data_IF_026216208754
#
_entry.id   IF_026216208754
#
_cell.length_a   1.000
_cell.length_b   1.000
_cell.length_c   1.000
_cell.angle_alpha   90.00
_cell.angle_beta   90.00
_cell.angle_gamma   90.00
#
_symmetry.space_group_name_H-M   'P 1'
#
loop_
_entity.id
_entity.type
_entity.pdbx_description
1 polymer ?
#
# COMPACT_ATOMS: atom_id res chain seq x y z
N UNK A 1 -27.98 -7.29 15.42
CA UNK A 1 -27.84 -6.01 14.87
C UNK A 1 -26.96 -6.00 13.62
N UNK A 2 -26.68 -5.69 12.47
CA UNK A 2 -25.48 -5.36 11.89
C UNK A 2 -24.43 -5.12 12.32
N UNK A 3 -23.21 -5.30 12.55
CA UNK A 3 -22.21 -4.22 13.09
C UNK A 3 -21.76 -3.36 12.62
N UNK A 4 -21.62 -2.44 13.61
CA UNK A 4 -21.59 -1.01 13.41
C UNK A 4 -20.33 -0.77 12.80
N UNK A 5 -19.50 -1.10 12.53
CA UNK A 5 -18.57 -0.55 11.32
C UNK A 5 -18.03 -1.01 10.13
N UNK A 6 -18.88 -0.74 9.52
CA UNK A 6 -18.63 -1.80 7.65
C UNK A 6 -16.95 -0.81 7.24
N UNK A 7 -16.11 -1.61 6.55
CA UNK A 7 -14.98 -1.16 6.36
C UNK A 7 -14.86 -1.41 4.75
N UNK A 8 -16.39 -2.11 4.07
CA UNK A 8 -16.21 -2.10 2.97
C UNK A 8 -17.85 -1.50 2.35
N UNK A 9 -18.23 -0.10 2.79
CA UNK A 9 -19.60 0.42 2.45
C UNK A 9 -20.00 0.59 1.17
N UNK A 10 -21.00 0.25 0.63
CA UNK A 10 -21.45 0.15 -0.94
C UNK A 10 -20.76 1.56 -1.66
N UNK A 11 -21.13 2.25 -1.24
CA UNK A 11 -20.81 3.85 -1.57
C UNK A 11 -19.38 4.10 -2.12
N UNK A 12 -19.09 3.30 -1.66
CA UNK A 12 -16.91 3.71 -1.27
C UNK A 12 -16.63 2.12 -2.04
N UNK A 13 -17.11 1.22 -2.22
CA UNK A 13 -16.30 0.05 -3.09
C UNK A 13 -15.38 0.35 -4.12
N UNK A 14 -16.21 0.83 -5.57
CA UNK A 14 -15.51 1.33 -6.80
C UNK A 14 -14.02 1.60 -6.14
N UNK A 15 -13.88 3.02 -5.03
CA UNK A 15 -12.89 3.78 -4.46
C UNK A 15 -11.67 2.43 -3.95
N UNK A 16 -12.17 1.82 -2.92
CA UNK A 16 -11.46 0.66 -2.54
C UNK A 16 -10.96 -0.36 -3.65
N UNK A 17 -12.05 -0.95 -4.32
CA UNK A 17 -11.25 -1.59 -5.53
C UNK A 17 -10.19 -0.76 -6.09
N UNK A 18 -10.32 0.20 -6.41
CA UNK A 18 -9.45 0.69 -7.60
C UNK A 18 -8.08 1.20 -6.70
N UNK A 19 -7.75 1.72 -5.38
CA UNK A 19 -7.27 1.90 -4.27
C UNK A 19 -6.53 0.12 -4.36
N UNK A 20 -6.78 -0.81 -4.24
CA UNK A 20 -6.77 -2.05 -3.59
C UNK A 20 -6.01 -2.55 -5.13
N UNK A 21 -6.30 -2.71 -6.34
CA UNK A 21 -5.44 -2.92 -7.78
C UNK A 21 -4.32 -2.50 -7.63
N UNK A 22 -3.78 -1.18 -7.29
CA UNK A 22 -2.71 -0.87 -6.91
C UNK A 22 -1.70 -1.07 -6.26
N UNK A 23 -2.04 -1.23 -4.78
CA UNK A 23 -1.48 -1.01 -3.33
C UNK A 23 -0.78 -2.58 -3.68
N UNK A 24 -2.10 -3.48 -3.96
CA UNK A 24 -1.26 -5.18 -3.71
C UNK A 24 -0.06 -5.09 -4.55
N UNK A 25 -0.48 -4.72 -5.59
CA UNK A 25 0.85 -5.88 -6.34
C UNK A 25 2.36 -4.74 -6.30
N UNK A 26 1.81 -3.24 -5.91
CA UNK A 26 3.19 -2.04 -5.92
C UNK A 26 3.49 -1.70 -4.85
N UNK A 27 2.84 -2.22 -3.64
CA UNK A 27 3.13 -1.75 -1.80
C UNK A 27 2.94 -3.49 -1.32
N UNK A 28 1.97 -3.84 -1.13
CA UNK A 28 1.93 -5.37 -0.24
C UNK A 28 2.80 -5.94 -0.32
N UNK A 29 2.42 -6.61 -2.12
CA UNK A 29 3.94 -7.33 -2.54
C UNK A 29 4.81 -6.88 -2.89
N UNK A 30 4.75 -5.41 -3.73
CA UNK A 30 6.36 -4.95 -4.04
C UNK A 30 7.45 -4.97 -2.90
N UNK A 31 7.21 -4.91 -1.58
CA UNK A 31 8.27 -4.66 -0.27
C UNK A 31 9.00 -6.40 -0.30
N UNK A 32 8.16 -7.60 -0.50
CA UNK A 32 8.83 -8.69 -1.04
C UNK A 32 9.29 -9.34 -2.14
N UNK A 33 9.09 -8.47 -3.67
CA UNK A 33 9.56 -8.51 -4.76
C UNK A 33 10.44 -7.42 -4.34
N UNK A 34 10.90 -6.72 -4.01
CA UNK A 34 12.30 -6.62 -3.13
C UNK A 34 13.19 -6.92 -2.87
N UNK A 35 12.48 -7.77 -1.78
CA UNK A 35 13.43 -8.37 -1.09
C UNK A 35 14.35 -9.82 -1.34
N UNK A 36 12.80 -10.37 -2.08
CA UNK A 36 13.37 -11.86 -2.80
C UNK A 36 13.96 -11.98 -4.18
N UNK A 37 13.86 -10.37 -5.12
CA UNK A 37 14.42 -10.62 -6.31
C UNK A 37 16.11 -11.19 -5.91
N UNK A 38 16.14 -11.90 -7.04
CA UNK A 38 17.21 -12.58 -7.61
C UNK A 38 18.73 -12.05 -8.41
N UNK A 39 18.16 -10.86 -8.87
CA UNK A 39 19.05 -9.87 -9.45
C UNK A 39 19.19 -8.33 -9.36
N UNK A 40 19.87 -7.65 -9.71
CA UNK A 40 19.97 -5.92 -9.83
C UNK A 40 18.61 -5.59 -10.36
N UNK A 41 18.77 -6.19 -11.60
CA UNK A 41 17.50 -5.16 -12.62
C UNK A 41 16.44 -5.63 -12.18
N UNK A 42 15.39 -6.60 -11.53
CA UNK A 42 14.61 -7.54 -10.99
C UNK A 42 13.77 -6.64 -9.72
N UNK A 43 15.24 -6.27 -9.01
CA UNK A 43 15.33 -5.46 -7.76
C UNK A 43 14.85 -4.15 -8.05
N UNK A 44 15.56 -3.58 -9.23
CA UNK A 44 15.57 -1.80 -9.66
C UNK A 44 13.94 -1.74 -9.89
N UNK A 45 13.73 -2.84 -10.81
CA UNK A 45 12.20 -2.53 -10.93
C UNK A 45 11.18 -2.99 -10.19
N UNK A 46 11.34 -3.62 -8.90
CA UNK A 46 10.78 -3.47 -8.13
C UNK A 46 10.66 -2.09 -7.26
N UNK A 47 11.57 -2.24 -6.92
CA UNK A 47 12.17 -0.56 -5.98
C UNK A 47 11.82 0.69 -6.70
N UNK A 48 11.22 1.07 -7.92
CA UNK A 48 10.65 1.93 -9.01
C UNK A 48 9.15 1.91 -8.62
N UNK A 49 8.90 0.72 -8.81
CA UNK A 49 7.28 0.82 -8.87
C UNK A 49 6.81 1.13 -7.52
N UNK A 50 7.34 0.36 -6.23
CA UNK A 50 7.01 0.75 -4.94
C UNK A 50 6.91 2.39 -4.30
N UNK A 51 8.17 2.40 -5.03
CA UNK A 51 8.81 4.18 -4.46
C UNK A 51 7.51 5.22 -5.39
N UNK A 52 7.31 4.57 -6.28
CA UNK A 52 6.14 5.70 -7.21
C UNK A 52 4.52 5.38 -6.65
N UNK A 53 4.44 3.92 -6.21
CA UNK A 53 3.37 3.62 -5.74
C UNK A 53 3.39 4.35 -4.25
N UNK A 54 4.51 4.54 -3.03
CA UNK A 54 4.83 5.24 -2.07
C UNK A 54 4.20 6.81 -2.50
N UNK A 55 4.95 7.41 -3.45
CA UNK A 55 4.85 8.60 -3.48
C UNK A 55 2.82 8.99 -3.88
N UNK A 56 2.48 8.56 -4.56
CA UNK A 56 0.70 8.26 -5.03
C UNK A 56 0.35 8.25 -3.89
N UNK A 57 0.60 7.42 -3.09
CA UNK A 57 -0.46 7.50 -1.33
C UNK A 57 0.11 8.93 -0.57
N UNK A 58 1.26 9.37 -0.89
CA UNK A 58 1.52 10.50 -0.36
C UNK A 58 0.81 11.50 -0.88
N UNK A 59 0.72 11.85 -2.56
CA UNK A 59 0.14 12.53 -3.06
C UNK A 59 -1.63 12.53 -2.53
N UNK A 60 -2.22 11.46 -2.57
CA UNK A 60 -3.61 11.17 -2.33
C UNK A 60 -4.08 11.53 -1.01
N UNK A 61 -3.01 11.16 0.56
CA UNK A 61 -2.99 11.60 1.89
C UNK A 61 -2.57 12.62 2.21
N UNK A 62 -2.07 13.83 1.53
CA UNK A 62 -1.84 15.27 1.74
C UNK A 62 -2.90 16.30 1.27
N UNK A 63 -4.03 14.93 0.59
CA UNK A 63 -5.21 15.73 0.22
C UNK A 63 -6.34 15.80 0.99
N UNK A 64 -6.71 14.72 1.58
CA UNK A 64 -7.25 13.77 2.27
C UNK A 64 -6.50 12.89 3.33
N UNK A 65 -7.91 12.41 4.29
CA UNK A 65 -7.40 11.63 5.76
C UNK A 65 -7.03 10.07 5.21
N UNK A 66 -7.57 9.26 4.29
CA UNK A 66 -7.99 8.34 4.21
C UNK A 66 -7.47 7.52 2.52
N UNK A 67 -7.27 6.81 2.49
CA UNK A 67 -6.95 6.08 0.41
C UNK A 67 -8.03 6.16 -0.02
N UNK A 68 -9.43 5.77 0.30
CA UNK A 68 -10.55 5.73 -0.18
C UNK A 68 -11.69 6.58 -0.03
N UNK A 69 -11.71 7.37 0.75
CA UNK A 69 -12.34 8.99 0.92
C UNK A 69 -12.36 9.55 2.34
N UNK A 70 -13.42 9.88 2.65
CA UNK A 70 -13.84 10.67 4.07
C UNK A 70 -13.23 9.56 5.55
N UNK A 71 -13.53 8.23 4.80
CA UNK A 71 -13.81 7.20 6.08
C UNK A 71 -12.83 6.19 5.69
N UNK A 72 -12.13 5.50 7.07
CA UNK A 72 -11.94 4.46 7.53
C UNK A 72 -12.22 3.21 6.29
N UNK A 73 -11.40 2.32 5.46
CA UNK A 73 -11.70 1.44 5.24
C UNK A 73 -11.02 0.45 5.08
N UNK A 74 -11.12 -1.17 4.20
CA UNK A 74 -10.74 -2.18 4.07
C UNK A 74 -9.08 -1.58 3.17
N UNK A 75 -9.19 -0.35 2.73
CA UNK A 75 -8.00 -0.34 1.63
C UNK A 75 -6.94 0.34 2.94
N UNK A 76 -7.08 1.38 3.85
CA UNK A 76 -6.26 1.61 4.77
C UNK A 76 -5.91 0.45 5.64
N UNK A 77 -6.57 -0.27 5.68
CA UNK A 77 -6.13 -1.60 7.31
C UNK A 77 -5.12 -2.31 6.11
N UNK A 78 -5.40 -2.55 4.95
CA UNK A 78 -4.55 -3.21 4.13
C UNK A 78 -3.29 -2.96 3.28
N UNK A 79 -3.52 -1.74 3.63
CA UNK A 79 -1.94 -0.68 3.67
C UNK A 79 -1.07 -0.32 4.82
N UNK A 80 -1.86 -0.33 5.87
CA UNK A 80 -0.81 -0.20 7.18
C UNK A 80 -0.31 -1.55 7.38
N UNK A 81 -0.83 -2.36 7.63
CA UNK A 81 -0.24 -3.94 7.42
C UNK A 81 1.41 -3.87 6.95
N UNK A 82 1.45 -3.46 5.87
CA UNK A 82 2.72 -3.10 5.38
C UNK A 82 3.41 -1.92 5.87
N UNK A 83 2.79 -0.66 5.57
CA UNK A 83 3.71 0.61 6.41
C UNK A 83 4.33 -0.02 7.75
N UNK A 84 3.61 -0.44 8.97
CA UNK A 84 4.15 -0.52 9.99
C UNK A 84 4.66 -1.37 10.20
N UNK A 85 5.73 -2.53 9.41
CA UNK A 85 6.68 -2.64 9.08
C UNK A 85 7.68 -2.32 8.38
N UNK A 86 7.66 -0.89 7.59
CA UNK A 86 8.57 -0.48 6.89
C UNK A 86 9.71 -0.18 7.43
N UNK A 87 9.88 0.68 8.30
CA UNK A 87 11.38 1.09 8.94
C UNK A 87 11.91 0.03 9.53
N UNK A 88 11.69 -0.88 10.19
CA UNK A 88 12.07 -1.63 11.42
C UNK A 88 12.64 -3.40 10.47
N UNK A 89 11.81 -3.44 9.14
CA UNK A 89 12.03 -4.68 8.35
C UNK A 89 12.06 -4.78 6.68
N UNK A 90 11.52 -3.80 6.22
CA UNK A 90 11.71 -3.54 4.83
C UNK A 90 12.77 -2.77 4.33
N UNK A 91 13.02 -1.64 5.16
CA UNK A 91 14.19 -0.78 4.96
C UNK A 91 15.35 -1.63 4.73
N UNK A 92 15.26 -1.97 5.87
CA UNK A 92 16.75 -3.07 6.64
C UNK A 92 17.06 -4.33 5.78
N UNK A 93 15.69 -5.21 5.78
CA UNK A 93 15.79 -6.78 5.48
C UNK A 93 15.78 -7.05 3.73
N UNK A 94 14.62 -6.13 3.58
CA UNK A 94 14.17 -6.32 1.81
C UNK A 94 15.08 -5.27 1.38
N UNK A 95 16.16 -4.38 2.06
CA UNK A 95 16.53 -3.01 0.99
C UNK A 95 15.35 -1.95 0.12
N UNK A 96 14.13 -1.80 0.95
CA UNK A 96 13.25 -0.69 0.76
C UNK A 96 13.79 0.98 1.26
N UNK A 97 15.31 1.04 0.84
CA UNK A 97 15.79 2.24 0.95
C UNK A 97 16.22 3.53 0.38
N UNK A 98 15.25 3.68 0.07
CA UNK A 98 15.32 5.01 -0.73
C UNK A 98 16.10 6.28 -0.49
#
# INVERSE_FOLDING_TARGET
PPPELDLYPEPLRAAIDAVNAWTYPAINNGVYRCGFATGQAAYETAFQELFGALDRCEDILSRQRYMAGAALTEADVRLFQTLIRFDEVYVVYFKCNK
#
